data_IF_129953346061
#
_entry.id   IF_129953346061
#
_cell.length_a   1.000
_cell.length_b   1.000
_cell.length_c   1.000
_cell.angle_alpha   90.00
_cell.angle_beta   90.00
_cell.angle_gamma   90.00
#
_symmetry.space_group_name_H-M   'P 1'
#
loop_
_entity.id
_entity.type
_entity.pdbx_description
1 polymer ?
#
# COMPACT_ATOMS: atom_id res chain seq x y z
N UNK A 1 -16.30 11.36 39.96
CA UNK A 1 -15.74 11.89 38.98
C UNK A 1 -15.04 11.08 38.06
N UNK A 2 -14.93 9.86 38.39
CA UNK A 2 -14.03 8.96 37.89
C UNK A 2 -14.45 7.62 36.22
N UNK A 3 -15.83 7.52 36.70
CA UNK A 3 -16.66 6.95 35.79
C UNK A 3 -16.57 7.61 34.17
N UNK A 4 -16.52 8.91 33.84
CA UNK A 4 -16.49 9.51 32.34
C UNK A 4 -15.37 9.51 31.59
N UNK A 5 -14.29 9.32 32.44
CA UNK A 5 -12.45 9.81 32.01
C UNK A 5 -12.10 7.66 31.47
N UNK A 6 -12.86 7.37 32.32
CA UNK A 6 -13.11 5.60 31.83
C UNK A 6 -13.54 5.13 30.59
N UNK A 7 -14.64 5.61 30.16
CA UNK A 7 -15.69 6.03 29.22
C UNK A 7 -14.76 6.12 27.83
N UNK A 8 -13.94 7.29 27.93
CA UNK A 8 -12.99 8.51 26.96
C UNK A 8 -12.35 7.53 27.03
N UNK A 9 -11.63 6.64 27.43
CA UNK A 9 -10.15 5.82 27.42
C UNK A 9 -10.61 4.83 27.02
N UNK A 10 -11.85 3.80 26.77
CA UNK A 10 -12.41 3.20 25.92
C UNK A 10 -12.87 3.43 24.96
N UNK A 11 -13.71 4.60 24.65
CA UNK A 11 -13.86 4.92 23.03
C UNK A 11 -12.47 5.52 22.78
N UNK A 12 -11.55 6.16 23.03
CA UNK A 12 -10.20 6.08 22.30
C UNK A 12 -9.32 4.95 21.66
N UNK A 13 -9.45 4.40 23.07
CA UNK A 13 -8.55 2.70 22.43
C UNK A 13 -9.64 2.06 21.37
N UNK A 14 -10.68 1.95 21.24
CA UNK A 14 -12.01 1.55 19.90
C UNK A 14 -11.43 2.31 18.73
N UNK A 15 -11.62 3.72 18.57
CA UNK A 15 -11.38 4.31 17.73
C UNK A 15 -9.94 4.39 17.17
N UNK A 16 -8.94 4.10 17.88
CA UNK A 16 -7.68 3.75 17.40
C UNK A 16 -7.43 2.56 16.57
N UNK A 17 -8.13 1.40 16.94
CA UNK A 17 -8.48 0.09 16.61
C UNK A 17 -8.74 0.14 14.89
N UNK A 18 -10.08 1.05 14.56
CA UNK A 18 -10.45 1.12 13.86
C UNK A 18 -9.68 1.99 13.07
N UNK A 19 -8.83 2.99 13.07
CA UNK A 19 -8.23 3.90 12.14
C UNK A 19 -6.80 3.24 11.43
N UNK A 20 -6.55 1.49 11.50
CA UNK A 20 -5.33 1.36 11.06
C UNK A 20 -5.18 -0.21 10.09
N UNK A 21 -6.14 0.72 8.95
CA UNK A 21 -6.08 -0.56 7.35
C UNK A 21 -5.40 0.94 6.66
N UNK A 22 -3.68 0.06 6.66
CA UNK A 22 -2.55 0.68 5.65
C UNK A 22 -3.45 -0.25 4.37
N UNK A 23 -3.67 -0.03 3.56
CA UNK A 23 -3.89 -0.26 1.96
C UNK A 23 -2.21 -0.95 1.37
N UNK A 24 -2.18 -2.10 1.84
CA UNK A 24 -1.12 -2.57 1.12
C UNK A 24 -1.02 -3.12 -0.35
N UNK A 25 -1.09 -2.54 -1.30
CA UNK A 25 -1.27 -2.82 -2.74
C UNK A 25 0.08 -4.07 -3.04
N UNK A 26 -0.31 -5.59 -2.64
CA UNK A 26 0.37 -7.12 -2.23
C UNK A 26 -0.73 -7.74 -2.84
N UNK A 27 0.16 -9.26 -3.74
CA UNK A 27 -0.63 -10.43 -4.04
C UNK A 27 0.12 -11.71 -3.24
N UNK A 28 -0.36 -12.25 -2.80
CA UNK A 28 0.13 -13.67 -2.23
C UNK A 28 -0.20 -14.60 -2.93
N UNK A 29 1.46 -15.19 -3.50
CA UNK A 29 1.52 -16.55 -4.51
C UNK A 29 1.85 -17.32 -4.00
N UNK A 30 1.39 -18.47 -3.99
CA UNK A 30 1.39 -19.69 -3.42
C UNK A 30 2.33 -20.66 -4.87
N UNK A 31 3.49 -21.53 -4.26
CA UNK A 31 4.38 -21.88 -5.13
C UNK A 31 4.06 -23.27 -5.18
N UNK A 32 4.63 -24.12 -6.36
CA UNK A 32 4.65 -25.73 -6.13
C UNK A 32 5.56 -26.34 -4.84
N UNK A 33 6.11 -25.74 -4.32
CA UNK A 33 6.83 -26.26 -3.02
C UNK A 33 5.78 -25.85 -1.80
N UNK A 34 4.63 -25.20 -1.90
CA UNK A 34 3.82 -25.17 -0.55
C UNK A 34 4.06 -24.19 -0.43
N UNK A 35 5.61 -23.11 -0.46
CA UNK A 35 5.66 -21.80 0.36
C UNK A 35 4.73 -21.01 -0.48
N UNK A 36 4.85 -19.51 0.66
CA UNK A 36 3.96 -18.09 0.09
C UNK A 36 5.16 -17.16 -0.10
N UNK A 37 4.70 -16.98 -0.88
CA UNK A 37 5.67 -15.35 -1.55
C UNK A 37 4.39 -14.00 -1.51
N UNK A 38 5.20 -12.95 -0.98
CA UNK A 38 3.84 -11.68 -1.04
C UNK A 38 5.05 -11.30 -2.37
N UNK A 39 4.25 -11.16 -3.55
CA UNK A 39 4.36 -9.93 -4.38
C UNK A 39 4.03 -8.59 -4.15
N UNK A 40 4.96 -7.71 -3.88
CA UNK A 40 5.00 -6.59 -3.97
C UNK A 40 5.14 -5.90 -5.07
N UNK A 41 4.41 -4.54 -5.45
CA UNK A 41 4.58 -3.49 -6.17
C UNK A 41 6.39 -3.16 -6.92
N UNK A 42 6.72 -3.18 -8.03
CA UNK A 42 8.03 -2.85 -8.25
C UNK A 42 8.04 -1.69 -7.85
N UNK A 43 9.42 -1.89 -7.32
CA UNK A 43 10.62 -0.65 -6.48
C UNK A 43 10.58 0.36 -7.66
N UNK A 44 10.25 1.50 -7.85
CA UNK A 44 10.92 2.66 -8.67
C UNK A 44 12.58 2.45 -8.66
N UNK A 45 12.61 2.64 -10.02
CA UNK A 45 13.82 2.47 -10.84
C UNK A 45 14.83 3.04 -10.25
N UNK A 46 15.87 2.79 -10.21
CA UNK A 46 17.03 3.64 -9.42
C UNK A 46 17.75 4.65 -10.81
N UNK A 47 17.14 4.69 -11.97
CA UNK A 47 17.57 5.68 -13.17
C UNK A 47 16.73 6.94 -12.53
N UNK A 48 16.94 8.56 -12.61
CA UNK A 48 16.18 9.46 -12.20
C UNK A 48 15.36 10.25 -13.31
N UNK A 49 15.24 9.41 -14.39
CA UNK A 49 14.90 9.60 -15.59
C UNK A 49 13.40 9.25 -15.33
N UNK A 50 12.76 7.97 -14.36
CA UNK A 50 11.77 7.79 -14.39
C UNK A 50 10.82 8.62 -13.36
N UNK A 51 9.69 8.64 -13.79
CA UNK A 51 8.96 9.52 -12.59
C UNK A 51 7.92 8.69 -11.99
N UNK A 52 7.02 9.31 -10.77
CA UNK A 52 6.26 7.49 -10.60
C UNK A 52 4.65 8.43 -11.34
N UNK A 53 4.05 8.03 -12.31
CA UNK A 53 2.78 8.29 -13.25
C UNK A 53 1.71 8.43 -12.24
N UNK A 54 0.36 8.98 -12.07
CA UNK A 54 -0.62 9.19 -11.37
C UNK A 54 -1.12 7.16 -10.86
N UNK A 55 -1.19 6.93 -9.85
CA UNK A 55 -1.71 5.83 -9.56
C UNK A 55 -3.15 5.47 -10.23
N UNK A 56 -2.61 4.42 -11.20
CA UNK A 56 -4.30 3.74 -11.51
C UNK A 56 -5.89 3.69 -10.90
N UNK A 57 -5.64 3.42 -10.10
CA UNK A 57 -6.65 3.20 -8.82
C UNK A 57 -6.04 2.77 -7.40
N UNK A 58 -6.17 3.83 -6.42
CA UNK A 58 -5.69 3.41 -4.91
C UNK A 58 -6.50 2.17 -4.32
N UNK A 59 -7.78 1.92 -5.04
CA UNK A 59 -8.88 0.69 -4.63
C UNK A 59 -8.67 -0.17 -5.25
N UNK A 60 -7.76 -0.83 -6.17
CA UNK A 60 -7.72 -1.52 -7.31
C UNK A 60 -7.37 -2.73 -6.40
N UNK A 61 -7.44 -4.14 -7.11
CA UNK A 61 -6.51 -4.78 -6.68
C UNK A 61 -4.93 -4.98 -7.22
N UNK A 62 -4.18 -5.66 -6.81
CA UNK A 62 -3.01 -5.69 -7.27
C UNK A 62 -3.42 -6.77 -8.98
N UNK A 63 -2.48 -6.33 -10.08
CA UNK A 63 -1.37 -5.42 -10.37
C UNK A 63 -2.35 -3.92 -10.14
N UNK A 64 -2.87 -3.82 -10.48
CA UNK A 64 -3.50 -2.13 -10.84
C UNK A 64 -3.59 -1.47 -9.72
N UNK A 65 -2.96 -1.55 -8.79
CA UNK A 65 -3.10 -0.42 -7.47
C UNK A 65 -1.76 -0.35 -7.51
N UNK A 66 -0.82 -0.64 -7.90
CA UNK A 66 0.67 -0.39 -8.25
C UNK A 66 1.13 1.13 -8.79
N UNK A 67 2.08 1.57 -8.37
CA UNK A 67 2.48 2.50 -9.25
C UNK A 67 3.21 2.22 -10.97
N UNK A 68 3.14 3.27 -11.19
CA UNK A 68 3.25 2.95 -13.00
C UNK A 68 4.64 4.07 -12.89
N UNK A 69 6.10 3.93 -13.40
CA UNK A 69 6.96 4.18 -13.36
C UNK A 69 7.21 4.74 -14.68
N UNK A 70 6.74 5.96 -15.30
CA UNK A 70 7.23 6.24 -16.76
C UNK A 70 8.51 7.04 -17.06
N UNK A 71 8.83 6.93 -18.42
CA UNK A 71 9.72 7.38 -18.74
C UNK A 71 9.58 8.54 -19.89
N UNK A 72 9.79 10.07 -19.29
CA UNK A 72 9.37 10.61 -20.57
C UNK A 72 9.61 10.23 -21.78
N UNK A 73 9.31 10.62 -23.03
CA UNK A 73 9.46 10.44 -24.45
C UNK A 73 11.09 10.96 -24.66
N UNK A 74 10.97 12.12 -24.59
CA UNK A 74 12.22 13.22 -23.93
C UNK A 74 13.69 12.26 -23.73
N UNK A 75 13.51 11.48 -23.49
CA UNK A 75 14.99 10.24 -23.06
C UNK A 75 14.93 8.68 -23.48
N UNK A 76 14.05 8.84 -24.26
CA UNK A 76 14.37 7.61 -25.21
C UNK A 76 15.01 7.52 -26.48
N UNK A 77 15.56 8.55 -26.64
CA UNK A 77 16.80 8.52 -27.43
C UNK A 77 18.64 8.72 -26.87
#
# INVERSE_FOLDING_TARGET
MNFKILVLIVLVLVFSKVYTQNYVCSELKYLEDGSVTIIDCPKQPEDPRYYQGPPKDEYAAYPDCCPVYILPPSWKN
#
